data_IF_979996494948
#
_entry.id   IF_979996494948
#
_cell.length_a   1.000
_cell.length_b   1.000
_cell.length_c   1.000
_cell.angle_alpha   90.00
_cell.angle_beta   90.00
_cell.angle_gamma   90.00
#
_symmetry.space_group_name_H-M   'P 1'
#
loop_
_entity.id
_entity.type
_entity.pdbx_description
1 polymer ?
#
# COMPACT_ATOMS: atom_id res chain seq x y z
N UNK A 1 -10.41 13.05 7.88
CA UNK A 1 -9.91 13.70 6.39
C UNK A 1 -8.46 12.94 5.77
N UNK A 2 -8.69 12.42 4.87
CA UNK A 2 -7.94 11.84 3.86
C UNK A 2 -7.09 13.07 2.88
N UNK A 3 -6.08 13.42 2.57
CA UNK A 3 -5.36 14.71 1.77
C UNK A 3 -4.55 14.31 0.86
N UNK A 4 -5.43 14.57 -0.56
CA UNK A 4 -4.53 14.42 -1.68
C UNK A 4 -3.40 15.35 -1.96
N UNK A 5 -1.91 15.45 -1.91
CA UNK A 5 -1.36 16.59 -1.74
C UNK A 5 0.39 15.67 -2.11
N UNK A 6 1.23 16.72 -3.08
CA UNK A 6 2.24 15.78 -3.71
C UNK A 6 3.24 17.07 -3.41
N UNK A 7 3.29 18.39 -3.43
CA UNK A 7 4.15 19.55 -2.66
C UNK A 7 4.27 19.18 -1.77
N UNK A 8 5.39 19.51 -0.81
CA UNK A 8 6.05 19.84 0.77
C UNK A 8 5.20 20.32 1.33
N UNK A 9 4.65 22.27 0.51
CA UNK A 9 4.17 22.45 1.54
C UNK A 9 2.71 22.59 1.93
N UNK A 10 1.67 21.98 0.44
CA UNK A 10 0.57 21.41 0.37
C UNK A 10 0.85 20.03 1.80
N UNK A 11 1.30 18.78 1.48
CA UNK A 11 1.71 18.02 2.90
C UNK A 11 1.95 18.81 4.03
N UNK A 12 2.59 19.35 4.34
CA UNK A 12 2.84 20.07 5.71
C UNK A 12 1.25 21.30 6.24
N UNK A 13 0.73 21.92 5.28
CA UNK A 13 0.02 22.37 5.61
C UNK A 13 -1.12 21.80 5.85
N UNK A 14 -1.40 20.33 4.97
CA UNK A 14 -2.46 19.10 5.39
C UNK A 14 -2.41 18.58 6.84
N UNK A 15 -1.13 18.60 6.80
CA UNK A 15 -0.75 17.81 8.45
C UNK A 15 -1.08 18.72 9.59
N UNK A 16 -0.37 20.05 9.14
CA UNK A 16 -0.83 21.04 10.42
C UNK A 16 -2.46 21.38 10.70
N UNK A 17 -3.11 21.10 9.17
CA UNK A 17 -4.65 21.19 9.55
C UNK A 17 -5.50 20.24 10.17
N UNK A 18 -4.71 19.10 10.52
CA UNK A 18 -5.20 17.47 11.00
C UNK A 18 -5.44 16.61 10.27
N UNK A 19 -5.20 16.47 8.94
CA UNK A 19 -5.46 15.42 8.20
C UNK A 19 -4.71 14.26 8.72
N UNK A 20 -6.05 12.79 8.91
CA UNK A 20 -6.00 11.77 9.08
C UNK A 20 -4.64 11.14 7.94
N UNK A 21 -4.74 11.17 6.70
CA UNK A 21 -3.68 10.85 6.27
C UNK A 21 -3.62 11.55 5.45
N UNK A 22 -2.12 11.43 4.50
CA UNK A 22 -1.66 11.90 3.44
C UNK A 22 -1.25 10.99 2.38
N UNK A 23 -2.14 11.25 1.03
CA UNK A 23 -2.15 10.20 -0.14
C UNK A 23 -0.77 10.85 -1.23
N UNK A 24 -0.49 9.76 -1.91
CA UNK A 24 0.91 9.99 -2.45
C UNK A 24 2.10 10.51 -1.89
N UNK A 25 1.89 11.99 -0.99
CA UNK A 25 3.01 12.74 -0.53
C UNK A 25 4.77 12.28 -1.17
N UNK A 26 4.67 12.97 -3.04
CA UNK A 26 5.87 12.43 -3.56
C UNK A 26 6.52 13.41 -3.07
N UNK A 27 6.58 14.34 -2.64
CA UNK A 27 7.79 15.66 -2.47
C UNK A 27 7.54 15.47 -0.98
N UNK A 28 7.42 14.75 -0.30
CA UNK A 28 7.82 14.35 1.04
C UNK A 28 8.83 14.65 1.97
N UNK A 29 9.57 15.37 2.48
CA UNK A 29 10.75 15.63 3.59
C UNK A 29 11.04 15.10 4.73
N UNK A 30 11.94 15.78 5.00
CA UNK A 30 12.73 15.31 6.61
C UNK A 30 11.45 16.06 7.46
N UNK A 31 10.92 17.26 6.88
CA UNK A 31 10.05 17.99 8.14
C UNK A 31 8.62 17.31 7.92
N UNK A 32 7.91 17.14 6.52
CA UNK A 32 7.13 16.78 6.64
C UNK A 32 7.28 14.98 7.77
N UNK A 33 7.98 14.20 7.54
CA UNK A 33 8.39 12.99 8.20
C UNK A 33 8.19 13.54 10.21
N UNK A 34 8.82 14.63 10.40
CA UNK A 34 8.44 15.30 11.43
C UNK A 34 7.05 15.02 12.02
N UNK A 35 6.49 16.23 11.20
CA UNK A 35 5.06 16.51 11.28
C UNK A 35 4.34 14.98 11.51
N UNK A 36 4.28 14.22 10.78
CA UNK A 36 3.61 12.97 10.36
C UNK A 36 3.92 12.50 11.97
N UNK A 37 4.77 12.59 11.89
CA UNK A 37 5.30 11.34 13.45
C UNK A 37 4.69 12.37 14.64
N UNK A 38 4.45 13.91 14.91
CA UNK A 38 4.02 14.32 15.51
C UNK A 38 2.66 14.77 15.66
N UNK A 39 2.31 14.49 14.60
CA UNK A 39 0.43 14.79 14.29
C UNK A 39 0.01 13.17 14.54
N UNK A 40 0.33 12.19 14.27
CA UNK A 40 0.19 11.15 14.52
C UNK A 40 -0.49 10.91 12.97
N UNK A 41 -0.20 11.26 11.72
CA UNK A 41 -0.63 11.56 10.50
C UNK A 41 -0.49 10.14 9.79
N UNK A 42 -1.12 9.49 9.31
CA UNK A 42 -0.99 8.31 8.30
C UNK A 42 -0.28 9.10 7.28
N UNK A 43 0.94 7.58 6.26
CA UNK A 43 0.89 7.89 5.02
C UNK A 43 0.68 6.96 3.78
N UNK A 44 0.08 7.11 3.00
CA UNK A 44 -0.67 6.07 1.67
C UNK A 44 0.45 6.94 0.88
N UNK A 45 1.42 6.00 0.04
CA UNK A 45 2.09 6.33 -0.85
C UNK A 45 1.62 6.03 -2.43
N UNK A 46 1.08 4.91 -2.20
CA UNK A 46 0.47 4.63 -3.69
C UNK A 46 1.34 5.02 -4.75
N UNK A 47 2.97 4.53 -4.16
CA UNK A 47 3.72 4.63 -5.96
C UNK A 47 3.45 3.91 -6.78
N UNK A 48 2.81 2.43 -6.76
CA UNK A 48 2.79 1.49 -7.95
C UNK A 48 1.98 1.79 -8.95
N UNK A 49 1.18 2.53 -8.67
CA UNK A 49 -0.11 3.38 -9.63
C UNK A 49 1.10 4.11 -10.83
N UNK A 50 2.00 4.76 -10.31
CA UNK A 50 2.88 5.70 -10.85
C UNK A 50 3.93 4.12 -12.06
N UNK A 51 4.27 2.84 -11.14
CA UNK A 51 4.84 2.56 -12.09
C UNK A 51 4.13 1.47 -12.87
N UNK A 52 2.98 1.70 -12.93
CA UNK A 52 1.88 1.03 -13.95
C UNK A 52 1.46 2.32 -14.68
N UNK A 53 1.55 2.91 -14.85
CA UNK A 53 1.34 3.97 -15.73
C UNK A 53 2.67 4.12 -16.86
N UNK A 54 3.89 4.12 -15.63
CA UNK A 54 5.03 4.33 -16.51
C UNK A 54 5.34 3.14 -17.57
N UNK A 55 5.13 1.70 -17.13
CA UNK A 55 5.20 0.68 -18.11
C UNK A 55 4.26 0.64 -18.74
N UNK A 56 3.07 1.29 -18.59
CA UNK A 56 1.71 0.30 -19.65
C UNK A 56 1.53 1.22 -21.02
N UNK A 57 2.53 2.49 -20.81
CA UNK A 57 2.90 3.17 -22.45
C UNK A 57 1.47 4.02 -22.22
N UNK A 58 0.44 4.38 -21.15
CA UNK A 58 -0.66 5.18 -21.38
C UNK A 58 -0.79 6.97 -20.62
N UNK A 59 0.55 6.68 -19.74
CA UNK A 59 0.65 8.26 -19.68
C UNK A 59 1.98 8.53 -20.35
N UNK A 60 1.45 9.25 -21.16
CA UNK A 60 2.17 9.99 -22.24
C UNK A 60 3.19 9.44 -22.98
N UNK A 61 3.75 8.82 -24.03
CA UNK A 61 4.65 7.94 -24.53
C UNK A 61 5.86 8.13 -24.56
N UNK A 62 6.29 9.12 -23.49
CA UNK A 62 7.75 9.68 -23.25
C UNK A 62 8.83 9.01 -21.83
N UNK A 63 7.70 8.31 -20.44
CA UNK A 63 8.01 7.94 -19.48
C UNK A 63 8.49 6.37 -19.21
N UNK A 64 8.52 5.72 -20.31
CA UNK A 64 9.10 4.60 -20.38
C UNK A 64 10.41 4.35 -19.97
N UNK A 65 11.18 5.49 -20.43
CA UNK A 65 12.60 5.54 -19.96
C UNK A 65 13.23 6.72 -19.55
N UNK A 66 12.36 7.29 -18.96
CA UNK A 66 12.66 8.48 -18.39
C UNK A 66 13.62 8.76 -17.21
N UNK A 67 14.60 9.42 -17.34
CA UNK A 67 15.60 9.42 -16.13
C UNK A 67 15.46 10.02 -15.08
N UNK A 68 14.23 10.91 -15.22
CA UNK A 68 13.31 11.47 -14.56
C UNK A 68 12.61 10.99 -13.61
N UNK A 69 11.84 10.24 -13.99
CA UNK A 69 11.12 9.72 -13.24
C UNK A 69 11.36 8.39 -12.52
N UNK A 70 12.76 7.61 -12.83
CA UNK A 70 13.47 7.28 -12.38
C UNK A 70 14.18 7.62 -10.89
N UNK A 71 14.82 8.43 -11.23
CA UNK A 71 15.49 9.27 -10.07
C UNK A 71 14.27 10.14 -9.09
N UNK A 72 13.20 10.47 -9.71
CA UNK A 72 12.25 10.70 -9.19
C UNK A 72 11.44 9.78 -8.18
N UNK A 73 11.41 8.31 -8.65
CA UNK A 73 10.97 7.27 -7.82
C UNK A 73 11.97 6.67 -6.75
N UNK A 74 13.03 6.72 -6.77
CA UNK A 74 14.09 6.23 -5.99
C UNK A 74 14.02 7.38 -4.91
N UNK A 75 13.79 8.52 -4.93
CA UNK A 75 14.28 9.42 -3.63
C UNK A 75 12.83 9.43 -3.28
N UNK A 76 11.14 8.97 -3.94
CA UNK A 76 9.87 9.08 -3.10
C UNK A 76 10.83 7.73 -2.18
N UNK A 77 10.79 6.59 -2.58
CA UNK A 77 11.37 5.06 -2.27
C UNK A 77 12.15 5.65 -0.80
N UNK A 78 13.00 6.67 -0.98
CA UNK A 78 14.12 6.33 -0.16
C UNK A 78 13.51 7.53 1.09
N UNK A 79 12.25 8.23 0.99
CA UNK A 79 11.47 9.27 1.68
C UNK A 79 10.34 8.25 2.55
N UNK A 80 9.95 7.50 1.83
CA UNK A 80 8.93 6.40 2.34
C UNK A 80 9.90 5.38 3.21
N UNK A 81 10.84 5.20 3.22
CA UNK A 81 11.64 4.58 4.25
C UNK A 81 12.23 5.31 5.05
N UNK A 82 12.65 6.17 4.98
CA UNK A 82 13.07 7.51 6.15
C UNK A 82 11.52 7.76 6.87
N UNK A 83 10.39 8.13 6.61
CA UNK A 83 9.43 7.78 7.17
C UNK A 83 8.92 6.87 8.22
N UNK A 84 9.42 5.34 7.08
CA UNK A 84 8.54 4.18 7.90
C UNK A 84 9.98 3.99 9.50
N UNK A 85 11.30 4.33 9.00
CA UNK A 85 12.00 4.14 10.18
C UNK A 85 11.96 5.46 11.06
N UNK A 86 11.35 6.38 10.89
CA UNK A 86 10.90 7.27 11.80
C UNK A 86 9.76 7.32 12.53
N UNK A 87 9.10 6.38 12.21
CA UNK A 87 7.27 5.49 13.14
C UNK A 87 6.41 6.12 12.53
N UNK A 88 5.91 6.40 11.13
CA UNK A 88 5.18 7.07 10.39
C UNK A 88 4.34 5.72 10.22
N UNK A 89 3.20 5.83 10.75
CA UNK A 89 2.26 4.39 10.27
C UNK A 89 1.97 4.54 8.68
N UNK A 90 2.48 4.09 7.85
CA UNK A 90 2.32 3.84 6.43
C UNK A 90 1.29 2.95 6.21
N UNK A 91 0.32 3.29 5.28
CA UNK A 91 -1.38 2.08 4.82
C UNK A 91 -1.04 1.97 3.58
N UNK A 92 -1.60 0.65 3.02
CA UNK A 92 -1.56 0.33 1.84
C UNK A 92 -2.47 1.21 0.78
N UNK A 93 -2.11 2.13 0.20
CA UNK A 93 -3.40 2.62 -0.87
C UNK A 93 -3.17 1.65 -2.35
N UNK A 94 -3.89 2.10 -3.34
CA UNK A 94 -3.71 1.45 -4.70
C UNK A 94 -4.12 2.70 -6.14
N UNK A 95 -4.45 3.54 -5.20
CA UNK A 95 -5.50 4.64 -6.33
C UNK A 95 -5.85 4.30 -8.02
N UNK A 96 -6.27 3.40 -7.74
CA UNK A 96 -7.01 2.50 -8.91
C UNK A 96 -8.65 3.17 -9.25
N UNK A 97 -7.97 5.21 -9.97
CA UNK A 97 -9.04 5.51 -10.55
C UNK A 97 -9.17 5.15 -11.76
N UNK A 98 -10.86 4.57 -12.05
CA UNK A 98 -11.47 4.33 -13.42
C UNK A 98 -10.88 4.37 -14.36
N UNK A 99 -9.71 3.58 -14.41
CA UNK A 99 -8.99 3.26 -15.79
C UNK A 99 -9.21 1.69 -15.62
N UNK A 100 -8.65 1.07 -16.68
CA UNK A 100 -9.04 -0.45 -16.70
C UNK A 100 -7.15 -1.13 -16.24
N UNK A 101 -7.28 -0.25 -14.53
CA UNK A 101 -6.13 -0.91 -13.65
C UNK A 101 -6.78 -2.58 -13.35
N UNK A 102 -6.36 -3.51 -13.62
CA UNK A 102 -6.26 -5.15 -13.33
C UNK A 102 -6.71 -4.77 -11.48
N UNK A 103 -7.40 -5.32 -10.75
CA UNK A 103 -7.67 -5.21 -9.35
C UNK A 103 -6.42 -5.81 -8.47
N UNK A 104 -5.67 -6.85 -9.61
CA UNK A 104 -4.79 -8.00 -8.72
C UNK A 104 -3.38 -6.77 -9.05
N UNK A 105 -3.16 -5.88 -9.66
CA UNK A 105 -2.35 -4.35 -9.35
C UNK A 105 -2.13 -3.88 -8.07
N UNK A 106 -3.30 -4.19 -7.48
CA UNK A 106 -3.37 -3.38 -6.10
C UNK A 106 -2.18 -4.14 -5.09
N UNK A 107 -2.11 -5.32 -5.32
CA UNK A 107 -1.07 -5.96 -4.40
C UNK A 107 0.40 -5.90 -4.68
N UNK A 108 0.81 -5.14 -5.67
CA UNK A 108 2.08 -5.13 -5.74
C UNK A 108 2.34 -3.51 -5.17
N UNK A 109 1.56 -2.92 -4.47
CA UNK A 109 1.99 -1.87 -3.74
C UNK A 109 2.93 -2.71 -2.45
N UNK A 110 2.26 -3.88 -1.51
CA UNK A 110 2.86 -4.73 -0.59
C UNK A 110 4.69 -4.39 -1.26
N UNK A 111 4.82 -4.95 -2.75
CA UNK A 111 6.36 -5.12 -2.94
C UNK A 111 6.87 -3.76 -3.34
N UNK A 112 6.71 -2.58 -3.38
CA UNK A 112 6.52 -1.78 -3.51
C UNK A 112 7.22 -1.29 -2.20
N UNK A 113 6.49 -1.07 -0.79
CA UNK A 113 6.91 -0.89 0.57
C UNK A 113 8.36 -1.66 1.02
N UNK A 114 8.53 -2.96 0.28
CA UNK A 114 9.34 -4.02 0.91
C UNK A 114 10.92 -3.28 0.15
N UNK A 115 10.45 -2.44 -0.93
CA UNK A 115 11.38 -2.63 -1.84
C UNK A 115 11.98 -0.77 -1.10
N UNK A 116 10.87 0.21 -0.84
CA UNK A 116 11.25 1.22 0.20
C UNK A 116 11.68 0.95 1.73
N UNK A 117 11.68 -0.50 2.07
CA UNK A 117 12.51 -0.56 2.75
C UNK A 117 12.14 -1.33 4.44
N UNK A 118 10.19 -1.49 4.12
CA UNK A 118 9.44 -1.70 5.24
C UNK A 118 9.69 -3.53 5.25
N UNK A 119 9.72 -4.26 6.10
CA UNK A 119 9.74 -5.78 6.24
C UNK A 119 7.95 -6.66 5.92
N UNK A 120 8.63 -7.41 5.12
CA UNK A 120 7.31 -8.27 4.52
C UNK A 120 6.46 -8.25 5.36
N UNK A 121 6.68 -8.57 6.90
CA UNK A 121 5.11 -8.51 7.92
C UNK A 121 4.89 -7.04 7.95
N UNK A 122 5.75 -5.95 7.73
CA UNK A 122 5.39 -5.05 8.32
C UNK A 122 4.41 -3.98 6.65
N UNK A 123 4.89 -4.39 5.46
CA UNK A 123 3.84 -4.11 4.64
C UNK A 123 2.93 -5.10 4.07
N UNK A 124 2.49 -6.45 5.08
CA UNK A 124 1.32 -6.88 5.31
C UNK A 124 0.38 -6.17 6.38
N UNK A 125 1.16 -5.48 7.40
CA UNK A 125 0.13 -4.69 8.46
C UNK A 125 -0.26 -3.60 7.42
N UNK A 126 0.46 -3.09 7.05
CA UNK A 126 0.10 -1.99 5.97
C UNK A 126 -1.14 -1.61 5.56
N UNK A 127 -1.10 -3.26 4.76
CA UNK A 127 -2.79 -3.38 4.16
C UNK A 127 -3.65 -4.17 4.98
N UNK A 128 -3.08 -4.57 6.33
CA UNK A 128 -4.35 -5.12 7.07
C UNK A 128 -4.74 -3.68 8.54
N UNK A 129 -4.08 -4.61 9.07
CA UNK A 129 -4.11 -3.67 10.87
C UNK A 129 -4.37 -2.46 10.70
N UNK A 130 -2.73 -1.50 10.00
CA UNK A 130 -2.80 -0.32 9.74
C UNK A 130 -3.76 0.34 9.62
N UNK A 131 -3.93 -0.40 8.24
CA UNK A 131 -5.46 -0.09 7.42
C UNK A 131 -6.23 0.24 7.96
N UNK A 132 -7.19 -0.75 8.32
CA UNK A 132 -7.89 -1.05 9.52
C UNK A 132 -7.84 0.30 10.80
N UNK A 133 -7.21 0.67 11.10
CA UNK A 133 -6.79 1.70 11.85
C UNK A 133 -7.14 2.81 11.98
N UNK A 134 -6.14 3.29 10.37
CA UNK A 134 -6.70 4.39 9.24
C UNK A 134 -7.67 4.83 9.19
N UNK A 135 -9.06 3.49 9.02
CA UNK A 135 -9.98 3.84 8.54
C UNK A 135 -11.01 4.00 9.96
N UNK A 136 -10.26 3.56 11.23
CA UNK A 136 -10.83 3.61 12.59
C UNK A 136 -11.89 1.96 12.65
N UNK A 137 -11.35 0.93 11.90
CA UNK A 137 -12.34 -0.21 11.81
C UNK A 137 -11.60 -1.44 12.59
N UNK A 138 -10.65 -1.11 13.16
CA UNK A 138 -9.41 -1.99 14.13
C UNK A 138 -10.51 -2.76 15.18
N UNK A 139 -11.80 -2.40 15.38
CA UNK A 139 -12.52 -3.00 15.96
C UNK A 139 -13.46 -4.03 15.54
N UNK A 140 -12.87 -4.03 13.96
CA UNK A 140 -13.59 -5.07 13.31
C UNK A 140 -13.24 -5.84 12.21
N UNK A 141 -11.95 -5.11 11.40
CA UNK A 141 -11.34 -5.46 10.60
C UNK A 141 -9.69 -5.76 10.84
N UNK A 142 -8.99 -6.31 9.72
CA UNK A 142 -7.37 -6.19 10.22
C UNK A 142 -6.70 -7.40 10.52
N UNK A 143 -7.32 -8.26 11.72
CA UNK A 143 -7.01 -9.29 11.87
C UNK A 143 -7.54 -10.53 12.33
N UNK A 144 -7.29 -11.37 12.14
CA UNK A 144 -8.37 -12.68 12.32
C UNK A 144 -7.99 -12.92 13.88
N UNK A 145 -9.33 -12.39 14.94
CA UNK A 145 -9.84 -12.49 15.99
C UNK A 145 -11.42 -12.70 15.97
N UNK A 146 -11.48 -13.23 17.72
CA UNK A 146 -13.06 -13.26 17.59
C UNK A 146 -13.72 -12.42 17.68
N UNK A 147 -14.74 -12.26 17.56
CA UNK A 147 -15.53 -11.30 16.95
C UNK A 147 -15.17 -9.70 16.08
N UNK A 148 -14.37 -10.45 15.35
CA UNK A 148 -14.05 -9.22 14.23
C UNK A 148 -14.59 -10.15 12.75
N UNK A 149 -15.15 -9.22 11.32
CA UNK A 149 -15.41 -10.06 10.35
C UNK A 149 -14.39 -10.66 9.20
N UNK A 150 -15.20 -11.84 9.33
CA UNK A 150 -14.22 -12.34 8.42
C UNK A 150 -14.11 -12.23 7.18
N UNK A 151 -12.99 -11.33 6.55
CA UNK A 151 -12.46 -10.87 5.78
C UNK A 151 -10.83 -11.48 5.64
N UNK A 152 -11.12 -12.69 4.90
CA UNK A 152 -10.14 -13.52 4.67
C UNK A 152 -9.35 -14.08 3.35
N UNK A 153 -8.17 -13.92 3.08
CA UNK A 153 -7.76 -14.14 2.08
C UNK A 153 -6.86 -15.33 2.65
N UNK A 154 -6.50 -16.63 1.76
CA UNK A 154 -5.22 -16.96 1.73
C UNK A 154 -4.15 -17.27 -0.02
N UNK A 155 -3.17 -17.39 0.14
CA UNK A 155 -2.19 -17.70 -1.18
C UNK A 155 -1.59 -18.58 -0.99
N UNK A 156 -0.72 -19.16 -1.84
CA UNK A 156 -0.03 -20.32 -1.68
C UNK A 156 1.53 -19.86 -2.04
N UNK A 157 1.70 -20.73 -0.85
CA UNK A 157 2.89 -20.06 -0.67
C UNK A 157 3.57 -19.10 0.65
N UNK A 158 4.54 -18.83 1.33
CA UNK A 158 4.73 -18.16 2.65
C UNK A 158 4.65 -16.58 1.97
N UNK A 159 4.39 -15.37 2.26
CA UNK A 159 4.12 -14.21 1.90
C UNK A 159 5.09 -13.35 2.60
N UNK A 160 6.10 -14.03 3.42
CA UNK A 160 7.37 -13.11 4.10
C UNK A 160 8.29 -13.72 3.17
N UNK A 161 7.95 -14.77 2.29
CA UNK A 161 9.32 -15.35 1.47
C UNK A 161 9.36 -14.74 0.23
N UNK A 162 7.68 -14.47 -0.24
CA UNK A 162 7.77 -13.96 -1.34
C UNK A 162 6.04 -13.30 -1.41
N UNK A 163 6.38 -12.09 -1.77
CA UNK A 163 4.92 -11.07 -1.09
C UNK A 163 4.16 -11.27 -2.54
N UNK A 164 4.85 -11.33 -3.88
CA UNK A 164 4.24 -11.63 -5.16
C UNK A 164 3.06 -13.07 -4.75
N UNK A 165 2.79 -13.71 -3.90
CA UNK A 165 1.89 -14.43 -3.74
C UNK A 165 0.70 -13.90 -3.45
N UNK A 166 0.46 -12.64 -2.89
CA UNK A 166 -0.85 -12.17 -2.35
C UNK A 166 -1.58 -11.19 -3.76
N UNK A 167 -0.75 -11.46 -5.13
CA UNK A 167 -1.26 -10.60 -6.45
C UNK A 167 -2.17 -11.99 -7.16
N UNK A 168 -2.34 -13.33 -5.95
CA UNK A 168 -3.26 -14.61 -6.73
C UNK A 168 -3.44 -15.36 -5.40
N UNK A 169 -4.23 -14.78 -4.89
CA UNK A 169 -5.11 -15.79 -3.65
C UNK A 169 -5.87 -16.33 -4.25
N UNK A 170 -5.62 -17.74 -3.48
CA UNK A 170 -6.81 -19.44 -3.65
C UNK A 170 -7.72 -19.22 -2.78
N UNK A 171 -7.83 -18.08 -1.90
CA UNK A 171 -9.34 -18.24 -1.47
C UNK A 171 -9.10 -17.04 -0.97
N UNK A 172 -10.35 -16.58 -0.97
CA UNK A 172 -11.23 -14.87 -0.46
C UNK A 172 -12.62 -15.61 -0.04
N UNK A 173 -12.55 -14.67 1.45
CA UNK A 173 -13.34 -14.75 2.10
C UNK A 173 -14.11 -13.01 2.50
N UNK A 174 -15.13 -12.72 2.56
CA UNK A 174 -15.79 -11.73 2.42
C UNK A 174 -16.93 -12.09 4.06
N UNK A 175 -17.01 -10.90 5.05
CA UNK A 175 -18.07 -11.09 6.01
C UNK A 175 -18.23 -12.41 6.21
N UNK A 176 -17.82 -13.22 6.40
CA UNK A 176 -17.74 -14.91 6.82
C UNK A 176 -18.04 -15.46 4.99
N UNK A 177 -18.81 -15.35 4.40
CA UNK A 177 -18.91 -15.62 2.78
C UNK A 177 -17.83 -16.08 1.82
N UNK A 178 -17.91 -17.41 1.61
CA UNK A 178 -16.79 -17.66 0.57
C UNK A 178 -17.04 -16.47 -0.91
N UNK A 179 -16.70 -16.23 -1.21
CA UNK A 179 -16.64 -15.51 -2.48
C UNK A 179 -15.68 -16.12 -3.92
N UNK A 180 -14.52 -16.64 -3.39
CA UNK A 180 -13.03 -17.78 -4.27
C UNK A 180 -13.08 -18.69 -3.14
N UNK A 181 -12.86 -19.52 -3.90
CA UNK A 181 -12.36 -20.82 -3.56
C UNK A 181 -11.50 -21.60 -5.08
N UNK A 182 -10.32 -21.84 -4.77
CA UNK A 182 -9.52 -22.94 -5.50
C UNK A 182 -8.60 -23.58 -4.84
N UNK A 183 -8.71 -24.12 -3.95
CA UNK A 183 -7.77 -24.70 -3.06
C UNK A 183 -7.42 -26.19 -3.67
N UNK A 184 -8.51 -26.84 -4.54
CA UNK A 184 -8.67 -28.22 -5.22
C UNK A 184 -7.44 -27.89 -6.21
N UNK A 185 -7.66 -26.88 -6.91
CA UNK A 185 -6.22 -27.09 -8.31
C UNK A 185 -5.07 -26.92 -7.26
N UNK A 186 -4.83 -26.43 -6.45
CA UNK A 186 -3.13 -26.32 -5.75
C UNK A 186 -2.75 -27.36 -4.89
N UNK A 187 -4.00 -28.08 -4.06
CA UNK A 187 -3.47 -29.55 -3.68
C UNK A 187 -3.05 -30.28 -4.57
N UNK A 188 -3.74 -30.40 -6.11
CA UNK A 188 -3.16 -31.50 -6.91
C UNK A 188 -1.86 -30.76 -7.75
N UNK A 189 -1.41 -30.32 -7.45
CA UNK A 189 -0.10 -29.48 -8.00
C UNK A 189 1.22 -30.17 -7.52
N UNK A 190 0.89 -30.12 -5.83
CA UNK A 190 1.66 -30.53 -4.22
C UNK A 190 1.79 -31.94 -4.61
N UNK A 191 1.15 -32.69 -5.01
CA UNK A 191 1.01 -34.16 -5.27
C UNK A 191 1.44 -34.59 -5.94
#
# INVERSE_FOLDING_TARGET
VAAHAHATEGINQAIIAGARSIEHGSYLDEESIALMVKHQTYYVPTIYIGDYYANSGKLLAQTKNDEFYTSFRDDWLKMIGKAYRAGVKIAVGSDLCGYAVPSHVCAREFATLIEAGLSPMDAIKAGTIVGAELLQWDDKLGSIEVNKLADIIAVSGNPLEDISTLEKPVFVMKDGAIIFNNFEKYSAINN
#
